data_IF_835422328862
#
_entry.id   IF_835422328862
#
_cell.length_a   1.000
_cell.length_b   1.000
_cell.length_c   1.000
_cell.angle_alpha   90.00
_cell.angle_beta   90.00
_cell.angle_gamma   90.00
#
_symmetry.space_group_name_H-M   'P 1'
#
loop_
_entity.id
_entity.type
_entity.pdbx_description
1 polymer ?
#
# COMPACT_ATOMS: atom_id res chain seq x y z
N UNK A 1 17.26 -6.72 -0.73
CA UNK A 1 15.94 -6.81 -1.48
C UNK A 1 16.03 -5.91 -2.51
N UNK A 2 15.90 -6.64 -3.37
CA UNK A 2 16.04 -6.29 -4.91
C UNK A 2 14.09 -6.52 -5.18
N UNK A 3 13.34 -5.38 -4.94
CA UNK A 3 12.33 -5.47 -5.75
C UNK A 3 12.33 -5.23 -6.84
N UNK A 4 11.93 -5.51 -7.93
CA UNK A 4 11.64 -5.14 -9.26
C UNK A 4 11.17 -3.82 -9.37
N UNK A 5 11.45 -2.92 -10.51
CA UNK A 5 11.84 -1.93 -10.83
C UNK A 5 9.98 -1.72 -10.95
N UNK A 6 9.07 -2.74 -10.90
CA UNK A 6 7.73 -2.09 -11.10
C UNK A 6 7.72 -1.81 -9.74
N UNK A 7 7.90 -1.62 -8.62
CA UNK A 7 8.12 -1.34 -7.13
C UNK A 7 8.23 0.39 -6.65
N UNK A 8 8.98 -0.05 -7.36
CA UNK A 8 9.56 1.87 -7.37
C UNK A 8 8.31 2.87 -8.78
N UNK A 9 7.98 2.45 -9.49
CA UNK A 9 6.17 3.08 -10.14
C UNK A 9 5.34 3.01 -9.22
N UNK A 10 4.93 2.00 -7.83
CA UNK A 10 3.90 2.23 -7.26
C UNK A 10 4.55 3.08 -5.83
N UNK A 11 5.63 3.07 -5.51
CA UNK A 11 6.55 3.65 -4.53
C UNK A 11 6.30 5.46 -4.87
N UNK A 12 6.80 5.83 -5.56
CA UNK A 12 6.58 7.18 -6.46
C UNK A 12 4.99 7.50 -6.47
N UNK A 13 4.44 6.85 -7.11
CA UNK A 13 2.78 6.66 -6.70
C UNK A 13 2.43 7.51 -5.34
N UNK A 14 2.71 6.51 -4.60
CA UNK A 14 2.16 6.41 -3.50
C UNK A 14 2.87 7.92 -2.62
N UNK A 15 3.94 8.10 -2.70
CA UNK A 15 4.59 9.30 -2.74
C UNK A 15 3.84 10.82 -3.41
N UNK A 16 3.82 10.57 -4.31
CA UNK A 16 2.62 11.64 -5.16
C UNK A 16 1.23 11.70 -4.50
N UNK A 17 0.67 10.70 -4.22
CA UNK A 17 -1.11 11.16 -3.91
C UNK A 17 -0.70 11.29 -1.90
N UNK A 18 0.53 10.81 -1.32
CA UNK A 18 0.55 12.11 -0.15
C UNK A 18 0.60 12.95 -0.09
N UNK A 19 1.41 13.22 -1.25
CA UNK A 19 2.01 15.32 -1.08
C UNK A 19 0.93 16.13 -1.92
N UNK A 20 0.46 15.27 -2.62
CA UNK A 20 -1.24 16.00 -2.93
C UNK A 20 -2.44 16.18 -1.57
N UNK A 21 -2.56 15.05 -0.79
CA UNK A 21 -3.40 14.85 0.25
C UNK A 21 -2.80 16.22 1.23
N UNK A 22 -1.47 16.06 1.77
CA UNK A 22 -0.70 17.06 2.34
C UNK A 22 -0.77 18.24 1.91
N UNK A 23 -0.72 18.71 1.11
CA UNK A 23 -1.20 19.79 0.65
C UNK A 23 -2.48 20.77 0.33
N UNK A 24 -3.64 19.19 0.48
CA UNK A 24 -5.27 19.55 0.05
C UNK A 24 -5.42 20.26 2.02
N UNK A 25 -6.29 21.67 1.84
CA UNK A 25 -7.05 22.03 2.84
C UNK A 25 -8.32 21.33 3.73
N UNK A 26 -8.59 20.02 3.78
CA UNK A 26 -9.36 19.01 3.98
C UNK A 26 -8.69 17.64 4.54
N UNK A 27 -10.06 16.70 5.08
CA UNK A 27 -9.29 15.21 4.69
C UNK A 27 -9.41 14.99 3.58
N UNK A 28 -8.10 14.03 3.79
CA UNK A 28 -7.67 13.22 2.79
C UNK A 28 -7.47 11.84 3.07
N UNK A 29 -7.89 10.59 2.30
CA UNK A 29 -7.42 9.31 2.84
C UNK A 29 -6.84 9.06 1.55
N UNK A 30 -5.14 7.96 2.14
CA UNK A 30 -4.76 7.22 1.05
C UNK A 30 -4.97 5.78 1.76
N UNK A 31 -4.93 4.84 1.17
CA UNK A 31 -5.34 3.80 1.10
C UNK A 31 -4.61 2.42 0.80
N UNK A 32 -3.28 1.58 1.10
CA UNK A 32 -2.83 0.63 0.00
C UNK A 32 -3.29 -1.01 0.54
N UNK A 33 -4.01 -1.68 -0.18
CA UNK A 33 -4.47 -3.18 -0.13
C UNK A 33 -3.66 -3.65 -1.10
N UNK A 34 -3.40 -4.56 -0.28
CA UNK A 34 -2.26 -6.22 -1.10
C UNK A 34 -3.16 -7.06 -1.13
N UNK A 35 -3.73 -7.81 -2.23
CA UNK A 35 -4.19 -9.16 -2.00
C UNK A 35 -3.17 -9.87 -3.07
N UNK A 36 -3.22 -11.27 -2.42
CA UNK A 36 -2.63 -12.45 -3.46
C UNK A 36 -3.33 -12.90 -4.24
N UNK A 37 -2.64 -13.03 -5.41
CA UNK A 37 -3.49 -13.60 -6.72
C UNK A 37 -2.77 -14.62 -6.92
N UNK A 38 -3.04 -15.69 -7.66
CA UNK A 38 -2.28 -16.71 -8.27
C UNK A 38 -1.15 -16.73 -9.19
N UNK A 39 -0.16 -17.95 -9.02
CA UNK A 39 1.00 -17.84 -9.89
C UNK A 39 2.14 -17.21 -9.01
N UNK A 40 2.27 -16.85 -7.50
CA UNK A 40 3.41 -15.89 -6.98
C UNK A 40 2.93 -14.46 -7.32
N UNK A 41 1.85 -13.90 -7.64
CA UNK A 41 1.74 -11.99 -8.14
C UNK A 41 0.73 -11.97 -6.47
N UNK A 42 0.98 -10.96 -6.64
CA UNK A 42 0.22 -9.28 -5.74
C UNK A 42 -0.47 -8.47 -6.87
N UNK A 43 -1.52 -8.15 -6.32
CA UNK A 43 -1.99 -7.13 -6.44
C UNK A 43 -2.34 -5.82 -5.35
N UNK A 44 -1.58 -4.57 -5.90
CA UNK A 44 -1.48 -3.62 -5.13
C UNK A 44 -2.65 -2.44 -5.61
N UNK A 45 -3.11 -2.45 -4.74
CA UNK A 45 -4.46 -1.28 -5.00
C UNK A 45 -3.78 0.07 -4.13
N UNK A 46 -3.85 1.18 -4.57
CA UNK A 46 -3.81 2.84 -3.94
C UNK A 46 -5.00 2.92 -4.26
N UNK A 47 -5.41 3.45 -3.25
CA UNK A 47 -7.32 4.25 -3.15
C UNK A 47 -6.85 5.64 -2.85
N UNK A 48 -6.86 6.37 -3.49
CA UNK A 48 -7.20 8.36 -2.61
C UNK A 48 -7.80 8.88 -3.63
N UNK A 49 -9.66 8.70 -3.71
CA UNK A 49 -10.57 9.52 -4.37
C UNK A 49 -10.67 8.35 -5.66
N UNK A 50 -9.37 8.11 -6.28
CA UNK A 50 -9.02 7.07 -7.49
C UNK A 50 -8.64 5.95 -7.27
N UNK A 51 -8.83 4.45 -7.58
CA UNK A 51 -8.20 3.13 -7.48
C UNK A 51 -6.96 3.48 -8.65
N UNK A 52 -5.69 2.92 -8.05
CA UNK A 52 -5.12 2.72 -8.88
C UNK A 52 -4.67 1.29 -9.08
N UNK A 53 -4.49 0.73 -9.57
CA UNK A 53 -4.10 -1.12 -9.26
C UNK A 53 -2.96 -1.50 -9.99
N UNK A 54 -2.19 -2.28 -9.67
CA UNK A 54 -0.75 -3.27 -9.96
C UNK A 54 -0.73 -4.44 -9.79
N UNK A 55 0.15 -5.12 -10.84
CA UNK A 55 0.12 -6.62 -10.53
C UNK A 55 1.65 -6.51 -10.81
N UNK A 56 2.08 -6.59 -9.51
CA UNK A 56 3.78 -7.69 -9.10
C UNK A 56 3.96 -8.93 -8.69
N UNK A 57 4.83 -9.20 -9.22
CA UNK A 57 5.34 -10.87 -8.67
C UNK A 57 5.98 -10.60 -7.41
N UNK A 58 5.47 -11.74 -6.67
CA UNK A 58 6.32 -11.45 -5.28
C UNK A 58 6.77 -13.58 -5.07
N UNK A 59 7.77 -13.39 -4.83
CA UNK A 59 8.58 -14.56 -4.35
C UNK A 59 8.10 -15.07 -3.09
N UNK A 60 7.58 -16.30 -3.21
CA UNK A 60 6.97 -16.89 -2.24
C UNK A 60 7.71 -18.08 -0.85
N UNK A 61 8.98 -17.94 -1.22
CA UNK A 61 10.20 -18.49 -0.27
C UNK A 61 10.56 -17.04 0.48
N UNK A 62 9.62 -15.16 0.45
CA UNK A 62 10.23 -14.89 1.42
C UNK A 62 8.92 -14.43 2.04
N UNK A 63 7.51 -15.37 1.93
CA UNK A 63 6.45 -15.28 3.27
C UNK A 63 6.25 -15.50 4.42
N UNK A 64 6.68 -14.31 5.39
CA UNK A 64 6.19 -14.34 6.43
C UNK A 64 5.06 -14.90 6.51
N UNK A 65 4.85 -15.62 8.09
CA UNK A 65 3.44 -16.28 9.03
C UNK A 65 2.68 -15.17 8.80
N UNK A 66 1.50 -15.20 8.25
CA UNK A 66 0.98 -13.79 9.07
C UNK A 66 0.35 -14.09 10.68
N UNK A 67 1.10 -13.53 11.69
CA UNK A 67 0.21 -12.96 12.72
C UNK A 67 -1.24 -12.23 12.58
N UNK A 68 -2.12 -13.18 13.67
CA UNK A 68 -3.27 -12.66 13.52
C UNK A 68 -2.85 -10.86 14.03
N UNK A 69 -3.12 -9.78 12.86
CA UNK A 69 -3.65 -8.53 13.20
C UNK A 69 -4.48 -8.50 13.98
N UNK A 70 -4.18 -7.92 15.23
CA UNK A 70 -5.34 -7.06 16.41
C UNK A 70 -6.09 -6.09 15.83
N UNK A 71 -6.94 -5.53 15.60
CA UNK A 71 -7.56 -4.34 15.37
C UNK A 71 -7.33 -3.38 16.21
N UNK A 72 -5.83 -2.89 15.93
CA UNK A 72 -5.79 -1.61 16.86
C UNK A 72 -6.28 -0.42 16.04
N UNK A 73 -6.82 0.15 17.19
CA UNK A 73 -7.85 1.42 17.07
C UNK A 73 -6.66 2.12 17.37
N UNK A 74 -6.79 3.40 16.46
CA UNK A 74 -5.63 4.19 16.86
C UNK A 74 -5.55 4.77 17.89
N UNK A 75 -4.33 4.66 18.87
CA UNK A 75 -4.32 5.87 20.25
C UNK A 75 -4.51 7.42 19.45
N UNK A 76 -5.62 8.36 20.21
CA UNK A 76 -5.41 9.13 19.57
C UNK A 76 -4.42 10.06 20.64
N UNK A 77 -3.62 10.18 19.76
CA UNK A 77 -2.49 11.19 20.39
C UNK A 77 -3.21 13.06 20.58
N UNK A 78 -3.77 13.21 21.94
CA UNK A 78 -4.60 14.42 22.32
C UNK A 78 -3.17 15.17 22.24
N UNK A 79 -3.14 16.39 21.75
CA UNK A 79 -2.86 17.65 22.10
C UNK A 79 -3.35 19.06 22.94
#
# INVERSE_FOLDING_TARGET
MNLAREHNTILDKIQELYADIFKHNGFGELKVEMRFLKKGQKEVIIRCGKDFRYVVDYDTRELKPQEPRAKTAPTAMTS
#
